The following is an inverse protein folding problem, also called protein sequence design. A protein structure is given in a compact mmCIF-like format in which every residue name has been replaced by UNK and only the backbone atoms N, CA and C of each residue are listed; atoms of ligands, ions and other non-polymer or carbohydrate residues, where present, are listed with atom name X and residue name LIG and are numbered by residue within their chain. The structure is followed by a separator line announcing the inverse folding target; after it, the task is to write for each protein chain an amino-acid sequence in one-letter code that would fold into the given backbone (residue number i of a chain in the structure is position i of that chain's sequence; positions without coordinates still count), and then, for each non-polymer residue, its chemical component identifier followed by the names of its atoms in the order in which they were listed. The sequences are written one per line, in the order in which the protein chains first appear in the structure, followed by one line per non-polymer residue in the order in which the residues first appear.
data_IF_911498514828
#
_entry.id   IF_911498514828
#
_cell.length_a   1.000
_cell.length_b   1.000
_cell.length_c   1.000
_cell.angle_alpha   90.00
_cell.angle_beta   90.00
_cell.angle_gamma   90.00
#
_symmetry.space_group_name_H-M   'P 1'
#
loop_
_entity.id
_entity.type
_entity.pdbx_description
1 polymer ?
#
# COMPACT_ATOMS: atom_id res chain seq x y z
N UNK A 1 21.83 4.53 -12.13
CA UNK A 1 20.95 2.61 -12.34
C UNK A 1 19.91 2.57 -10.57
N UNK A 2 19.15 2.43 -11.20
CA UNK A 2 17.75 2.46 -9.95
C UNK A 2 16.99 1.18 -10.08
N UNK A 3 17.09 -0.21 -9.21
CA UNK A 3 16.19 -1.04 -8.68
C UNK A 3 14.81 -0.82 -8.29
N UNK A 4 13.61 -1.25 -8.28
CA UNK A 4 12.47 -1.07 -7.84
C UNK A 4 12.15 -2.36 -7.27
N UNK A 5 11.29 -2.48 -6.00
CA UNK A 5 11.18 -3.65 -5.68
C UNK A 5 9.08 -3.15 -5.90
N UNK A 6 8.52 -3.59 -6.70
CA UNK A 6 7.21 -3.44 -6.99
C UNK A 6 6.03 -4.87 -6.47
N UNK A 7 5.26 -4.54 -5.39
CA UNK A 7 4.39 -5.30 -5.07
C UNK A 7 3.07 -5.02 -5.93
N UNK A 8 2.02 -5.60 -6.15
CA UNK A 8 1.25 -5.74 -7.17
C UNK A 8 0.94 -5.00 -8.32
N UNK A 9 0.53 -5.72 -9.39
CA UNK A 9 0.45 -5.82 -10.98
C UNK A 9 -1.38 -5.65 -10.90
N UNK A 10 -1.61 -5.72 -10.24
CA UNK A 10 -3.37 -5.52 -10.94
C UNK A 10 -4.27 -4.38 -11.32
N UNK A 11 -4.91 -3.67 -11.72
CA UNK A 11 -5.10 -2.25 -12.50
C UNK A 11 -4.86 -1.50 -11.53
N UNK A 12 -4.33 -0.75 -10.62
CA UNK A 12 -3.62 -0.17 -10.80
C UNK A 12 -1.95 0.22 -10.66
N UNK A 13 -1.69 -1.29 -10.16
CA UNK A 13 -0.33 -1.49 -9.91
C UNK A 13 0.44 -1.45 -11.47
N UNK A 14 -0.09 -2.13 -12.33
CA UNK A 14 0.39 -1.83 -14.25
C UNK A 14 0.39 -0.54 -14.34
N UNK A 15 -0.52 0.40 -14.25
CA UNK A 15 -0.17 1.48 -14.51
C UNK A 15 0.95 2.44 -14.18
N UNK A 16 1.01 2.04 -12.63
CA UNK A 16 2.02 2.04 -11.93
C UNK A 16 3.09 2.24 -12.72
N UNK A 17 3.62 0.89 -13.05
CA UNK A 17 4.75 -0.18 -13.74
C UNK A 17 4.77 0.43 -14.96
N UNK A 18 3.92 0.63 -15.72
CA UNK A 18 4.27 1.15 -17.13
C UNK A 18 4.88 2.49 -17.66
N UNK A 19 4.47 3.51 -16.50
CA UNK A 19 5.03 4.62 -16.59
C UNK A 19 6.50 4.73 -15.96
N UNK A 20 6.67 3.58 -14.69
CA UNK A 20 7.99 4.15 -14.12
C UNK A 20 8.75 3.49 -14.84
N UNK A 21 8.58 2.24 -15.78
CA UNK A 21 9.24 1.50 -16.86
C UNK A 21 10.05 2.55 -18.13
N UNK A 22 9.34 4.03 -18.32
CA UNK A 22 9.46 5.24 -18.72
C UNK A 22 10.84 6.02 -18.33
N UNK A 23 10.94 5.90 -17.36
CA UNK A 23 12.28 5.94 -16.57
C UNK A 23 13.85 5.39 -16.72
N UNK A 24 13.98 6.38 -17.54
CA UNK A 24 15.36 5.41 -18.14
C UNK A 24 16.72 5.51 -17.09
N UNK A 25 16.68 6.08 -16.01
CA UNK A 25 17.14 5.52 -14.50
C UNK A 25 16.77 4.14 -14.14
N UNK A 26 15.80 3.78 -14.36
CA UNK A 26 15.37 2.38 -13.79
C UNK A 26 15.75 1.20 -14.87
N UNK A 27 16.23 0.50 -14.45
CA UNK A 27 17.09 -0.73 -15.12
C UNK A 27 16.89 -2.13 -14.78
N UNK A 28 16.42 -2.20 -13.93
CA UNK A 28 15.80 -3.18 -12.77
C UNK A 28 14.64 -3.20 -12.30
N UNK A 29 13.41 -4.14 -12.09
CA UNK A 29 12.27 -4.07 -11.30
C UNK A 29 12.00 -5.53 -11.15
N UNK A 30 11.53 -5.59 -10.00
CA UNK A 30 11.36 -6.47 -9.22
C UNK A 30 9.85 -7.05 -8.88
N UNK A 31 9.57 -7.95 -9.36
CA UNK A 31 7.70 -7.89 -8.94
C UNK A 31 7.17 -9.01 -8.36
N UNK A 32 6.53 -8.85 -7.69
CA UNK A 32 5.70 -9.73 -6.90
C UNK A 32 4.17 -9.52 -7.20
N UNK A 33 3.50 -10.32 -7.45
CA UNK A 33 1.98 -10.56 -7.45
C UNK A 33 1.39 -11.90 -7.91
N UNK A 34 0.44 -12.53 -6.94
CA UNK A 34 0.40 -14.06 -6.58
C UNK A 34 -0.73 -14.31 -7.99
N UNK A 35 -1.67 -12.98 -8.34
CA UNK A 35 -2.66 -13.38 -8.83
C UNK A 35 -2.32 -13.66 -10.91
N UNK A 36 -3.70 -14.93 -11.15
CA UNK A 36 -3.92 -14.55 -12.26
C UNK A 36 -4.22 -14.04 -13.05
N UNK A 37 -4.69 -13.40 -14.36
CA UNK A 37 -5.70 -12.61 -14.76
C UNK A 37 -6.88 -13.45 -15.19
N UNK A 38 -8.13 -13.00 -14.62
CA UNK A 38 -9.64 -13.16 -14.80
C UNK A 38 -10.57 -12.28 -15.88
N UNK A 39 -11.56 -13.11 -16.17
CA UNK A 39 -12.29 -12.53 -17.14
C UNK A 39 -12.53 -11.09 -16.46
N UNK A 40 -13.28 -11.23 -15.18
CA UNK A 40 -14.09 -9.93 -14.73
C UNK A 40 -12.29 -8.59 -14.19
N UNK A 41 -11.33 -8.60 -14.81
CA UNK A 41 -10.49 -8.37 -15.06
C UNK A 41 -10.46 -7.24 -16.29
N UNK A 42 -10.53 -7.44 -17.38
CA UNK A 42 -10.66 -7.36 -18.67
C UNK A 42 -11.31 -5.62 -18.77
N UNK A 43 -12.56 -5.26 -18.19
CA UNK A 43 -13.06 -4.06 -18.38
C UNK A 43 -12.18 -3.02 -17.47
N UNK A 44 -10.85 -3.39 -16.36
CA UNK A 44 -10.09 -2.75 -15.81
C UNK A 44 -9.07 -2.16 -16.17
N UNK A 45 -8.76 -3.94 -16.71
CA UNK A 45 -7.35 -4.06 -17.02
C UNK A 45 -6.76 -3.36 -18.27
N UNK A 46 -5.18 -3.60 -18.69
CA UNK A 46 -4.99 -3.17 -19.57
C UNK A 46 -4.76 -4.53 -20.85
N UNK A 47 -4.72 -5.46 -20.19
CA UNK A 47 -4.42 -6.85 -21.09
C UNK A 47 -5.56 -7.41 -21.57
N UNK A 48 -5.75 -8.37 -23.09
CA UNK A 48 -6.70 -8.63 -23.57
C UNK A 48 -7.66 -9.77 -23.14
N UNK A 49 -8.94 -10.15 -23.60
CA UNK A 49 -9.77 -11.62 -22.64
C UNK A 49 -8.73 -12.77 -23.31
N UNK A 50 -7.57 -12.60 -24.42
CA UNK A 50 -7.16 -13.81 -24.71
C UNK A 50 -5.96 -14.29 -23.59
N UNK A 51 -5.71 -12.66 -22.52
CA UNK A 51 -4.64 -13.34 -21.82
C UNK A 51 -5.41 -13.84 -20.17
N UNK A 52 -6.71 -14.01 -20.03
CA UNK A 52 -6.93 -14.68 -19.15
C UNK A 52 -6.60 -16.40 -19.35
N UNK A 53 -6.36 -16.58 -17.51
CA UNK A 53 -5.66 -17.79 -17.21
C UNK A 53 -4.15 -17.82 -16.96
N UNK A 54 -3.80 -16.72 -17.46
CA UNK A 54 -2.09 -16.17 -17.41
C UNK A 54 -1.72 -15.53 -16.12
N UNK A 55 -0.93 -15.75 -15.37
CA UNK A 55 -0.18 -14.96 -14.62
C UNK A 55 0.08 -13.44 -14.33
N UNK A 56 -0.31 -12.49 -13.67
CA UNK A 56 -0.29 -11.30 -14.13
C UNK A 56 0.55 -10.34 -14.03
N UNK A 57 1.61 -11.25 -13.19
CA UNK A 57 3.12 -10.84 -13.60
C UNK A 57 4.08 -11.00 -14.46
N UNK A 58 3.96 -12.21 -15.28
CA UNK A 58 4.03 -12.57 -16.28
C UNK A 58 3.96 -11.14 -17.40
N UNK A 59 2.36 -11.64 -17.14
CA UNK A 59 1.61 -10.54 -18.64
C UNK A 59 2.46 -9.57 -18.14
N UNK A 60 2.70 -8.56 -17.11
CA UNK A 60 3.68 -7.32 -17.24
C UNK A 60 4.56 -7.51 -17.86
N UNK A 61 6.02 -8.34 -17.41
CA UNK A 61 6.74 -8.20 -17.52
C UNK A 61 6.72 -8.71 -19.08
N UNK A 62 6.34 -9.28 -19.83
CA UNK A 62 6.11 -9.50 -22.00
C UNK A 62 5.42 -7.62 -21.85
N UNK A 63 4.66 -7.09 -21.45
CA UNK A 63 4.23 -6.37 -21.82
C UNK A 63 5.45 -5.01 -21.93
N UNK A 64 5.95 -5.10 -20.93
CA UNK A 64 7.53 -4.11 -20.78
C UNK A 64 8.30 -4.52 -21.73
N UNK A 65 8.70 -5.61 -21.81
CA UNK A 65 10.06 -6.45 -22.79
C UNK A 65 9.74 -5.54 -23.92
N UNK A 66 8.20 -5.44 -24.48
CA UNK A 66 7.45 -5.00 -25.86
C UNK A 66 8.15 -3.79 -26.21
N UNK A 67 8.72 -2.76 -25.15
CA UNK A 67 8.50 -1.79 -25.30
C UNK A 67 9.88 -1.28 -24.64
N UNK A 68 10.49 -1.49 -24.06
CA UNK A 68 11.72 -1.83 -23.07
C UNK A 68 12.69 -2.92 -23.01
N UNK A 69 13.37 -3.25 -24.21
CA UNK A 69 14.22 -4.70 -24.06
C UNK A 69 15.22 -3.84 -23.24
N UNK A 70 15.67 -3.31 -22.65
CA UNK A 70 16.98 -2.92 -22.10
C UNK A 70 16.36 -2.92 -20.59
N UNK A 71 15.34 -3.27 -20.33
CA UNK A 71 14.68 -3.06 -18.85
C UNK A 71 14.93 -4.50 -18.48
N UNK A 72 15.66 -4.63 -17.27
CA UNK A 72 15.42 -6.28 -16.93
C UNK A 72 14.29 -6.44 -15.52
N UNK A 73 13.36 -7.22 -16.02
CA UNK A 73 12.22 -7.57 -15.28
C UNK A 73 12.01 -8.97 -14.50
N UNK A 74 12.59 -9.09 -13.27
CA UNK A 74 12.28 -10.25 -12.46
C UNK A 74 10.85 -10.61 -11.71
N UNK A 75 10.42 -11.51 -11.68
CA UNK A 75 9.04 -12.11 -10.88
C UNK A 75 9.64 -12.80 -10.11
N UNK A 76 8.63 -12.89 -8.91
CA UNK A 76 8.49 -13.37 -7.67
C UNK A 76 7.02 -13.77 -7.81
N UNK A 77 6.63 -14.80 -7.79
CA UNK A 77 4.98 -15.06 -8.86
C UNK A 77 4.76 -15.89 -7.05
N UNK A 78 3.72 -14.98 -6.34
CA UNK A 78 3.42 -15.57 -4.95
C UNK A 78 3.11 -14.33 -4.11
N UNK A 79 2.12 -14.74 -3.26
CA UNK A 79 1.83 -13.54 -1.97
C UNK A 79 3.07 -13.05 -1.60
N UNK A 80 2.81 -11.90 -0.96
CA UNK A 80 3.51 -11.01 -0.10
C UNK A 80 4.06 -11.75 1.20
N UNK A 81 2.48 -12.23 1.75
CA UNK A 81 2.61 -12.32 2.87
C UNK A 81 3.11 -14.30 2.87
N UNK A 82 3.26 -14.57 1.90
CA UNK A 82 3.71 -16.03 1.93
C UNK A 82 4.96 -16.57 2.93
N UNK A 83 5.31 -17.07 3.58
CA UNK A 83 6.36 -17.25 4.67
C UNK A 83 7.18 -18.28 4.08
N UNK A 84 6.92 -18.72 3.02
CA UNK A 84 8.15 -19.73 2.00
C UNK A 84 8.94 -18.57 0.91
N UNK A 85 8.05 -17.71 0.81
CA UNK A 85 8.92 -16.41 -0.52
C UNK A 85 9.46 -16.04 0.62
N UNK A 86 9.63 -15.14 2.15
CA UNK A 86 10.13 -14.33 2.38
C UNK A 86 11.28 -14.08 2.33
N UNK A 87 12.45 -15.02 2.15
CA UNK A 87 14.02 -15.15 1.86
C UNK A 87 14.26 -14.97 0.52
N UNK A 88 13.20 -14.99 -0.20
CA UNK A 88 13.51 -14.44 -1.58
C UNK A 88 13.19 -12.69 -1.98
N UNK A 89 11.99 -12.30 -1.11
CA UNK A 89 12.24 -10.42 -0.67
C UNK A 89 13.09 -9.50 -0.20
N UNK A 90 13.78 -11.13 0.82
CA UNK A 90 14.69 -10.49 1.55
C UNK A 90 15.84 -9.88 0.62
N UNK A 91 16.22 -11.28 0.15
CA UNK A 91 17.32 -11.20 -0.62
C UNK A 91 17.12 -9.94 -2.16
N UNK A 92 16.12 -9.74 -2.42
CA UNK A 92 15.66 -8.83 -3.84
C UNK A 92 16.19 -7.28 -2.82
N UNK A 93 15.16 -7.31 -1.79
CA UNK A 93 15.38 -6.19 -0.83
C UNK A 93 17.02 -5.07 -0.88
N UNK A 94 17.98 -6.35 -0.14
CA UNK A 94 18.89 -6.05 -0.23
C UNK A 94 19.80 -4.73 -1.69
N UNK A 95 19.37 -5.31 -2.49
CA UNK A 95 19.67 -4.64 -3.84
C UNK A 95 18.53 -3.28 -4.48
N UNK A 96 17.63 -3.95 -3.85
CA UNK A 96 16.25 -2.64 -4.15
C UNK A 96 16.91 -1.23 -3.71
N UNK A 97 16.84 0.02 -4.45
CA UNK A 97 16.55 1.36 -4.11
C UNK A 97 15.44 2.15 -3.82
N UNK A 98 14.13 1.82 -4.37
CA UNK A 98 12.92 2.28 -3.36
C UNK A 98 11.86 0.79 -3.95
N UNK A 99 10.67 0.87 -2.86
CA UNK A 99 9.71 0.18 -3.15
C UNK A 99 8.26 0.60 -3.65
N UNK A 100 7.37 0.40 -4.44
CA UNK A 100 6.36 0.56 -4.97
C UNK A 100 5.37 -0.50 -4.61
N UNK A 101 4.72 -0.11 -3.71
CA UNK A 101 3.29 -0.64 -3.12
C UNK A 101 1.80 -0.21 -3.46
N UNK A 102 1.00 -1.46 -4.64
CA UNK A 102 0.12 -1.22 -5.29
C UNK A 102 -0.53 -2.27 -4.80
N UNK A 103 -1.06 -2.95 -3.80
CA UNK A 103 -1.70 -3.43 -3.63
C UNK A 103 -3.15 -2.88 -2.72
N UNK A 104 -4.19 -3.78 -2.58
CA UNK A 104 -5.36 -3.32 -1.97
C UNK A 104 -5.70 -3.99 -0.38
N UNK A 105 -4.96 -5.06 -0.22
CA UNK A 105 -4.85 -5.72 0.92
C UNK A 105 -4.26 -5.24 2.06
N UNK A 106 -4.93 -4.48 3.18
CA UNK A 106 -4.32 -3.93 4.55
C UNK A 106 -2.96 -5.07 5.27
N UNK A 107 -3.69 -6.09 5.13
CA UNK A 107 -2.18 -6.86 5.91
C UNK A 107 -0.76 -6.91 5.11
N UNK A 108 -0.87 -7.38 3.73
CA UNK A 108 -0.06 -6.88 2.86
C UNK A 108 0.95 -5.33 2.64
N UNK A 109 0.23 -4.30 3.31
CA UNK A 109 0.32 -2.83 3.34
C UNK A 109 1.38 -2.68 4.64
N UNK A 110 1.07 -3.30 5.73
CA UNK A 110 1.46 -3.77 6.75
C UNK A 110 2.87 -4.21 6.67
N UNK A 111 3.32 -5.41 6.42
CA UNK A 111 3.85 -6.36 6.00
C UNK A 111 4.77 -5.79 4.70
N UNK A 112 4.31 -5.09 3.81
CA UNK A 112 5.20 -4.18 3.02
C UNK A 112 6.11 -3.18 3.39
N UNK A 113 5.46 -2.35 4.28
CA UNK A 113 5.63 -1.68 4.95
C UNK A 113 7.06 -2.09 6.50
N UNK A 114 6.95 -3.19 6.68
CA UNK A 114 7.80 -3.91 7.67
C UNK A 114 9.05 -4.36 7.25
N UNK A 115 9.34 -4.87 6.13
CA UNK A 115 9.97 -5.20 5.09
C UNK A 115 10.96 -4.08 4.47
N UNK A 116 9.80 -2.79 4.12
CA UNK A 116 10.96 -1.59 4.14
C UNK A 116 11.69 -1.22 4.87
N UNK A 117 11.17 -0.78 5.96
CA UNK A 117 11.65 -0.21 7.17
C UNK A 117 12.92 -1.19 7.55
N UNK A 118 13.04 -2.62 7.67
CA UNK A 118 13.74 -3.82 8.05
C UNK A 118 14.59 -3.53 7.16
N UNK A 119 14.88 -3.15 5.77
CA UNK A 119 16.06 -3.20 4.88
C UNK A 119 16.03 -1.29 4.58
N UNK A 120 15.72 -0.50 5.45
CA UNK A 120 15.88 0.92 5.51
C UNK A 120 15.59 1.32 3.99
N UNK A 121 14.40 1.39 3.24
CA UNK A 121 14.56 1.55 2.21
C UNK A 121 13.27 2.82 2.07
N UNK A 122 13.07 3.87 1.24
CA UNK A 122 12.00 4.40 0.75
C UNK A 122 10.91 3.82 -0.16
N UNK A 123 9.79 4.10 0.07
CA UNK A 123 8.56 3.52 -0.41
C UNK A 123 7.66 4.42 -0.51
N UNK A 124 6.56 4.00 -1.53
CA UNK A 124 5.40 4.85 -2.15
C UNK A 124 4.14 3.85 -2.16
N UNK A 125 2.98 4.66 -1.96
CA UNK A 125 1.71 3.66 -2.04
C UNK A 125 0.43 4.57 -2.72
N UNK A 126 -0.12 3.96 -3.57
CA UNK A 126 -1.15 4.74 -4.21
C UNK A 126 -2.65 3.66 -3.74
N UNK A 127 -3.59 4.41 -3.78
CA UNK A 127 -4.51 3.71 -3.24
C UNK A 127 -6.09 4.58 -4.14
N UNK A 128 -6.93 3.57 -4.41
CA UNK A 128 -7.98 4.43 -4.74
C UNK A 128 -9.16 3.86 -3.88
N UNK A 129 -9.95 4.73 -3.56
CA UNK A 129 -11.34 4.69 -2.71
C UNK A 129 -11.97 3.97 -3.43
N UNK A 130 -13.10 3.41 -2.79
CA UNK A 130 -14.17 2.41 -3.77
C UNK A 130 -14.87 2.91 -4.05
N UNK A 131 -15.62 3.11 -5.44
CA UNK A 131 -16.31 3.61 -6.26
C UNK A 131 -15.57 4.72 -6.97
N UNK A 132 -14.30 4.73 -6.89
CA UNK A 132 -13.53 5.64 -7.70
C UNK A 132 -13.55 6.85 -7.38
N UNK A 133 -14.19 7.56 -6.11
CA UNK A 133 -14.55 8.94 -5.17
C UNK A 133 -13.05 9.57 -5.64
N UNK A 134 -12.09 9.26 -5.25
CA UNK A 134 -10.92 9.83 -5.22
C UNK A 134 -9.35 8.72 -4.72
N UNK A 135 -8.43 9.22 -4.35
CA UNK A 135 -7.55 7.89 -4.03
C UNK A 135 -6.69 8.65 -2.92
N UNK A 136 -5.36 8.09 -2.89
CA UNK A 136 -4.34 8.11 -1.72
C UNK A 136 -3.38 7.99 -2.55
N UNK A 137 -2.26 8.76 -2.25
CA UNK A 137 -0.91 8.90 -2.76
C UNK A 137 0.08 8.97 -1.14
N UNK A 138 0.91 8.02 -0.78
CA UNK A 138 1.80 8.31 0.38
C UNK A 138 3.23 7.72 -0.40
N UNK A 139 3.93 8.93 0.24
CA UNK A 139 5.17 8.31 0.79
C UNK A 139 6.37 8.26 2.29
N UNK A 140 6.96 7.46 2.01
CA UNK A 140 7.78 6.94 3.12
C UNK A 140 9.51 6.91 3.27
N UNK A 141 9.89 7.41 4.33
CA UNK A 141 11.38 6.93 4.24
C UNK A 141 11.79 6.31 5.51
N UNK A 142 12.85 6.22 5.33
CA UNK A 142 13.50 5.55 6.78
C UNK A 142 13.77 6.70 7.79
N UNK A 143 13.30 6.43 9.28
CA UNK A 143 13.11 7.15 10.54
C UNK A 143 12.09 8.32 9.96
N UNK A 144 10.95 8.15 9.09
CA UNK A 144 9.65 8.92 9.29
C UNK A 144 8.66 8.17 10.00
N UNK A 145 7.48 8.59 9.65
CA UNK A 145 5.94 7.69 9.94
C UNK A 145 6.22 6.27 9.37
N UNK A 146 5.51 5.33 9.63
CA UNK A 146 5.46 4.15 8.85
C UNK A 146 4.13 4.01 8.45
N UNK A 147 3.80 2.92 7.90
CA UNK A 147 1.83 3.04 7.36
C UNK A 147 1.15 2.99 8.73
N UNK A 148 1.65 1.78 10.17
CA UNK A 148 0.95 2.42 11.01
C UNK A 148 0.64 3.46 11.66
N UNK A 149 1.31 4.39 11.60
CA UNK A 149 1.01 6.06 11.92
C UNK A 149 0.44 6.73 10.78
N UNK A 150 0.32 6.58 9.86
CA UNK A 150 -0.81 6.77 8.25
C UNK A 150 -1.74 6.22 8.92
N UNK A 151 -2.15 4.94 8.89
CA UNK A 151 -3.31 4.32 9.57
C UNK A 151 -3.78 4.62 10.65
N UNK A 152 -3.70 4.89 11.55
CA UNK A 152 -3.79 5.34 12.69
C UNK A 152 -4.60 7.02 12.86
N UNK A 153 -3.72 7.80 12.45
CA UNK A 153 -4.32 9.76 11.91
C UNK A 153 -5.07 9.05 11.15
N UNK A 154 -5.54 8.52 10.30
CA UNK A 154 -6.63 8.69 9.39
C UNK A 154 -7.31 8.10 10.05
N UNK A 155 -7.61 7.16 10.94
CA UNK A 155 -8.35 6.55 11.68
C UNK A 155 -8.83 5.16 10.78
N UNK A 156 -8.16 4.84 9.65
CA UNK A 156 -8.27 3.18 9.38
C UNK A 156 -8.42 2.46 10.48
N UNK A 157 -9.47 2.24 10.89
CA UNK A 157 -9.52 1.17 11.87
C UNK A 157 -11.41 0.80 11.70
N UNK A 158 -11.50 -0.04 11.81
CA UNK A 158 -12.87 -0.63 11.69
C UNK A 158 -13.84 0.16 12.83
N UNK A 159 -14.08 0.91 12.70
CA UNK A 159 -15.18 1.67 13.68
C UNK A 159 -16.49 0.17 13.78
N UNK A 160 -16.78 0.24 14.78
CA UNK A 160 -18.15 -1.26 14.76
C UNK A 160 -18.99 -0.11 14.58
N UNK A 161 -19.78 -0.75 13.80
CA UNK A 161 -20.99 -0.16 13.18
C UNK A 161 -21.89 -0.01 14.47
N UNK A 162 -21.92 1.19 14.90
CA UNK A 162 -22.81 1.05 16.23
C UNK A 162 -23.70 1.09 16.35
N UNK A 163 -24.49 0.64 15.19
CA UNK A 163 -26.36 -0.04 14.57
C UNK A 163 -25.99 -1.38 14.32
N UNK A 164 -24.80 -2.05 14.68
CA UNK A 164 -25.01 -3.60 14.04
C UNK A 164 -25.59 -3.90 15.40
N UNK A 165 -26.84 -4.79 14.73
CA UNK A 165 -27.65 -6.14 16.08
C UNK A 165 -26.70 -6.80 16.37
N UNK A 166 -26.76 -7.16 18.00
CA UNK A 166 -25.34 -8.44 18.63
C UNK A 166 -25.20 -9.20 17.17
N UNK A 167 -23.65 -9.60 17.05
CA UNK A 167 -23.76 -11.22 16.37
C UNK A 167 -24.37 -12.50 16.47
N UNK A 168 -25.28 -12.98 15.69
CA UNK A 168 -26.09 -14.07 16.06
C UNK A 168 -24.75 -15.03 16.12
N UNK A 169 -23.92 -15.31 17.38
CA UNK A 169 -22.73 -16.58 16.69
C UNK A 169 -23.89 -17.86 16.55
N UNK A 170 -24.85 -18.55 16.72
CA UNK A 170 -25.39 -19.13 16.41
C UNK A 170 -25.16 -19.70 14.29
N UNK A 171 -25.13 -19.16 13.58
CA UNK A 171 -24.77 -18.92 12.46
C UNK A 171 -23.34 -18.94 12.23
N UNK A 172 -22.94 -19.63 11.04
CA UNK A 172 -21.34 -19.52 10.58
C UNK A 172 -21.12 -18.38 10.08
N UNK A 173 -20.18 -17.53 10.43
CA UNK A 173 -20.00 -16.27 9.95
C UNK A 173 -19.74 -15.59 8.78
N UNK A 174 -20.68 -15.49 7.90
CA UNK A 174 -21.41 -14.77 6.50
C UNK A 174 -19.99 -13.45 6.68
N UNK A 175 -18.87 -13.93 5.89
CA UNK A 175 -17.74 -12.93 5.86
C UNK A 175 -18.74 -11.82 5.01
N UNK A 176 -18.99 -10.76 5.69
CA UNK A 176 -19.43 -9.29 5.27
C UNK A 176 -17.98 -9.41 4.48
N UNK A 177 -18.60 -9.66 3.04
CA UNK A 177 -18.07 -9.20 1.96
C UNK A 177 -18.09 -7.43 2.27
N UNK A 178 -17.73 -6.68 2.16
CA UNK A 178 -17.43 -5.06 1.61
C UNK A 178 -17.60 -5.31 0.39
N UNK A 179 -18.99 -4.51 0.24
CA UNK A 179 -19.42 -3.97 -0.69
C UNK A 179 -18.56 -3.36 -1.98
N UNK A 180 -17.21 -3.68 -2.14
CA UNK A 180 -16.25 -2.73 -2.98
C UNK A 180 -17.10 -2.40 -4.00
N UNK A 181 -17.56 -0.91 -4.40
CA UNK A 181 -18.20 -0.78 -5.48
C UNK A 181 -16.70 -0.36 -6.30
N UNK A 182 -16.37 -0.73 -7.65
CA UNK A 182 -15.74 -0.53 -8.39
C UNK A 182 -15.13 0.54 -8.88
N UNK A 183 -14.06 0.85 -8.58
CA UNK A 183 -13.45 1.67 -9.78
C UNK A 183 -13.51 1.96 -10.94
N UNK A 184 -13.79 3.30 -11.48
CA UNK A 184 -13.42 3.33 -12.86
C UNK A 184 -12.64 3.22 -13.13
N UNK A 185 -11.54 2.67 -14.65
CA UNK A 185 -10.49 2.84 -15.24
C UNK A 185 -9.45 3.97 -14.97
N UNK A 186 -10.01 4.88 -15.70
CA UNK A 186 -9.91 6.19 -15.45
C UNK A 186 -9.61 6.70 -14.04
N UNK A 187 -10.42 6.55 -13.11
CA UNK A 187 -10.27 7.02 -11.63
C UNK A 187 -8.99 6.29 -11.13
N UNK A 188 -8.69 5.01 -11.67
CA UNK A 188 -7.51 4.22 -11.38
C UNK A 188 -6.20 4.76 -11.97
N UNK A 189 -6.51 4.97 -13.19
CA UNK A 189 -4.77 5.68 -14.02
C UNK A 189 -4.90 6.96 -13.79
N UNK A 190 -6.03 7.81 -13.08
CA UNK A 190 -5.26 9.33 -12.30
C UNK A 190 -4.30 9.05 -11.06
N UNK A 191 -4.58 8.31 -10.22
CA UNK A 191 -4.25 7.55 -8.61
C UNK A 191 -2.59 7.23 -9.23
N UNK A 192 -2.52 6.32 -10.02
CA UNK A 192 -1.20 5.11 -10.34
C UNK A 192 -0.66 6.75 -11.11
N UNK A 193 -1.18 7.37 -12.10
CA UNK A 193 0.13 8.26 -12.44
C UNK A 193 0.23 9.43 -11.32
N UNK A 194 -0.43 9.71 -10.35
CA UNK A 194 0.23 10.52 -9.20
C UNK A 194 1.23 9.29 -8.50
N UNK A 195 0.50 8.33 -8.54
CA UNK A 195 1.88 7.18 -7.65
C UNK A 195 2.72 7.15 -8.20
N UNK A 196 3.04 6.78 -9.72
CA UNK A 196 4.20 7.07 -10.27
C UNK A 196 5.06 8.25 -10.29
N UNK A 197 4.43 9.39 -10.52
CA UNK A 197 5.19 11.11 -10.80
C UNK A 197 5.80 11.14 -8.79
N UNK A 198 4.98 10.41 -7.74
CA UNK A 198 5.27 10.67 -6.53
C UNK A 198 6.78 9.39 -6.45
N UNK A 199 6.87 8.65 -6.90
CA UNK A 199 7.53 8.04 -7.39
C UNK A 199 8.73 8.54 -7.36
N UNK A 200 8.76 8.79 -8.80
CA UNK A 200 10.16 9.56 -9.86
C UNK A 200 11.00 10.59 -8.51
N UNK A 201 9.49 11.96 -8.57
CA UNK A 201 10.10 12.49 -8.01
C UNK A 201 10.96 12.16 -6.46
N UNK A 202 10.52 11.69 -5.82
CA UNK A 202 11.37 10.39 -4.44
C UNK A 202 12.76 10.56 -4.81
N UNK A 203 12.86 9.25 -6.30
CA UNK A 203 14.21 9.64 -7.24
C UNK A 203 14.76 10.20 -7.40
N UNK A 204 14.43 11.29 -7.38
CA UNK A 204 14.73 12.82 -8.01
C UNK A 204 15.97 13.28 -6.95
N UNK A 205 15.73 13.34 -5.92
CA UNK A 205 16.22 13.59 -4.52
C UNK A 205 16.07 12.66 -3.26
N UNK A 206 16.34 11.92 -3.18
CA UNK A 206 15.71 10.69 -2.04
C UNK A 206 16.50 11.29 -0.74
N UNK A 207 17.41 11.94 -0.57
CA UNK A 207 17.82 12.34 0.68
C UNK A 207 16.89 13.86 0.82
N UNK A 208 16.78 14.68 0.28
CA UNK A 208 16.37 15.85 0.10
C UNK A 208 14.70 15.95 0.21
N UNK A 209 14.26 15.34 -0.39
CA UNK A 209 12.97 14.88 -1.15
C UNK A 209 11.74 15.39 0.52
N UNK A 210 10.97 16.53 0.39
CA UNK A 210 9.90 16.95 0.39
C UNK A 210 9.10 17.91 0.02
N UNK A 211 7.59 16.95 -0.26
CA UNK A 211 6.58 17.45 -1.38
C UNK A 211 5.60 19.06 -0.12
N UNK A 212 6.09 18.70 0.81
CA UNK A 212 5.12 19.37 1.86
C UNK A 212 4.09 18.54 2.50
N UNK A 213 4.10 17.22 2.48
CA UNK A 213 3.16 16.32 2.42
C UNK A 213 4.09 14.94 3.00
N UNK A 214 3.16 13.88 3.82
CA UNK A 214 3.42 12.65 3.67
C UNK A 214 2.45 11.66 2.88
N UNK A 215 1.10 12.59 3.31
CA UNK A 215 -0.02 12.10 2.54
C UNK A 215 -1.06 12.28 2.26
N UNK A 216 -1.35 12.34 0.49
CA UNK A 216 -2.34 12.76 -0.21
C UNK A 216 -3.40 12.53 -0.39
N UNK A 217 -4.44 12.81 -0.52
CA UNK A 217 -5.68 12.55 -0.65
C UNK A 217 -5.80 13.08 -2.36
N UNK A 218 -6.10 12.92 -2.98
CA UNK A 218 -7.25 13.64 -4.08
C UNK A 218 -8.44 13.21 -4.23
N UNK A 219 -9.85 14.23 -4.27
CA UNK A 219 -10.73 13.97 -4.43
C UNK A 219 -11.15 13.81 -6.15
N UNK A 220 -11.71 12.72 -6.77
CA UNK A 220 -12.06 12.72 -7.97
C UNK A 220 -13.52 12.96 -8.82
N UNK A 221 -14.48 12.63 -7.21
CA UNK A 221 -15.68 13.19 -7.64
C UNK A 221 -16.40 13.97 -6.77
N UNK A 222 -17.47 14.95 -6.61
CA UNK A 222 -18.21 15.85 -5.86
C UNK A 222 -19.35 14.56 -5.33
N UNK A 223 -18.78 14.60 -3.67
CA UNK A 223 -20.20 13.10 -3.34
C UNK A 223 -20.67 13.83 -1.92
N UNK A 224 -21.88 14.20 -1.75
CA UNK A 224 -22.51 14.78 -1.05
C UNK A 224 -21.46 14.36 0.41
N UNK A 225 -21.78 15.22 1.47
CA UNK A 225 -21.42 14.90 2.97
C UNK A 225 -19.73 13.90 3.06
N UNK A 226 -19.10 14.19 1.97
CA UNK A 226 -17.86 13.50 1.73
C UNK A 226 -16.69 14.76 1.17
N UNK A 227 -17.15 15.04 -0.39
CA UNK A 227 -16.21 15.80 -1.43
C UNK A 227 -17.03 16.53 -1.58
N UNK A 228 -17.07 17.92 -1.51
CA UNK A 228 -17.18 19.42 -1.92
C UNK A 228 -17.00 19.74 -3.48
N UNK A 229 -15.90 19.42 -3.77
CA UNK A 229 -15.26 19.92 -4.88
C UNK A 229 -14.56 18.53 -5.61
N UNK A 230 -14.36 18.46 -6.90
CA UNK A 230 -13.43 17.47 -8.16
C UNK A 230 -12.34 18.13 -7.65
N UNK A 231 -11.23 17.65 -8.02
CA UNK A 231 -10.06 17.33 -8.22
C UNK A 231 -9.19 18.13 -7.10
N UNK A 232 -9.84 18.62 -5.55
CA UNK A 232 -9.03 18.53 -4.70
C UNK A 232 -8.13 17.91 -3.82
N UNK A 233 -6.90 18.59 -3.58
CA UNK A 233 -5.90 17.72 -3.26
C UNK A 233 -6.32 17.89 -1.39
N UNK A 234 -6.35 17.09 -0.89
CA UNK A 234 -5.75 17.03 0.57
C UNK A 234 -4.98 16.28 1.44
N UNK A 235 -3.92 17.51 1.53
CA UNK A 235 -2.57 16.93 2.17
C UNK A 235 -2.66 17.03 3.43
N UNK A 236 -1.43 15.80 4.18
CA UNK A 236 -1.20 15.77 5.49
C UNK A 236 0.19 15.74 6.01
N UNK A 237 1.03 16.31 6.53
CA UNK A 237 2.44 15.79 7.09
C UNK A 237 2.29 14.96 8.60
N UNK A 238 1.96 13.63 8.06
CA UNK A 238 1.55 12.83 9.23
C UNK A 238 3.25 12.75 10.08
N UNK A 239 3.16 13.12 11.47
CA UNK A 239 4.51 12.79 11.88
C UNK A 239 4.45 11.26 12.21
N UNK A 240 5.66 10.83 12.40
CA UNK A 240 6.34 10.00 13.54
C UNK A 240 5.36 9.58 14.63
N UNK A 241 4.84 8.48 15.23
CA UNK A 241 4.23 8.87 16.61
C UNK A 241 5.15 7.70 17.63
N UNK A 242 5.13 8.46 18.40
CA UNK A 242 6.01 7.68 19.43
C UNK A 242 5.39 6.70 20.07
N UNK A 243 4.02 6.60 20.26
CA UNK A 243 3.35 5.77 20.56
C UNK A 243 3.12 4.36 19.87
N UNK A 244 3.17 3.94 18.48
CA UNK A 244 3.31 3.88 17.19
C UNK A 244 3.90 1.90 17.74
N UNK A 245 3.71 0.97 17.80
CA UNK A 245 3.17 0.00 17.84
C UNK A 245 4.08 -1.16 17.13
N UNK A 246 4.42 -0.45 15.59
CA UNK A 246 4.77 -0.72 14.72
C UNK A 246 6.33 -0.43 14.23
N UNK A 247 6.40 1.20 14.77
CA UNK A 247 8.25 1.83 14.66
C UNK A 247 8.38 2.44 15.43
N UNK A 248 7.86 2.35 16.61
CA UNK A 248 8.45 2.69 18.25
C UNK A 248 10.06 2.02 18.05
N UNK A 249 11.32 2.61 18.87
CA UNK A 249 12.13 2.27 19.18
C UNK A 249 11.80 1.44 19.86
N UNK A 250 12.61 0.49 20.28
CA UNK A 250 12.96 -0.94 20.84
C UNK A 250 13.43 -0.47 22.35
N UNK A 251 13.94 0.77 22.27
CA UNK A 251 14.01 1.32 23.55
C UNK A 251 12.89 1.87 24.82
N UNK A 252 12.48 1.22 24.99
CA UNK A 252 11.40 1.29 26.11
C UNK A 252 11.38 -0.38 26.24
N UNK A 253 12.78 -1.42 27.09
CA UNK A 253 11.49 -2.49 28.02
C UNK A 253 10.80 -1.75 28.51
N UNK A 254 9.59 -2.57 28.21
CA UNK A 254 8.76 -2.37 29.32
C UNK A 254 9.08 -2.89 30.99
N UNK A 255 9.61 -2.39 31.63
CA UNK A 255 10.33 -3.06 32.91
C UNK A 255 8.73 -3.79 33.33
N UNK A 256 9.24 -4.53 33.89
CA UNK A 256 7.78 -5.61 34.36
C UNK A 256 7.38 -5.05 35.45
N UNK A 257 7.67 -4.18 36.14
CA UNK A 257 7.33 -3.54 37.42
C UNK A 257 6.16 -2.04 36.58
N UNK A 258 6.38 -1.83 35.00
CA UNK A 258 5.17 -1.00 34.63
C UNK A 258 4.28 -1.60 34.01
N UNK A 259 3.99 -2.58 34.04
CA UNK A 259 3.21 -3.70 33.47
C UNK A 259 2.51 -3.63 34.87
N UNK A 260 3.40 -4.39 36.01
CA UNK A 260 2.24 -4.70 37.01
C UNK A 260 1.70 -3.32 37.62
N UNK A 261 2.34 -1.87 37.40
CA UNK A 261 2.13 -0.56 38.02
C UNK A 261 0.55 -0.03 36.84
N UNK A 262 0.81 -0.37 35.86
CA UNK A 262 -0.23 -0.44 35.15
C UNK A 262 -1.59 -1.47 35.01
N UNK A 263 -1.16 -2.31 35.39
CA UNK A 263 -2.78 -3.41 35.75
C UNK A 263 -2.87 -3.39 36.66
N UNK A 264 -2.10 -2.89 38.06
CA UNK A 264 -2.75 -2.43 39.40
C UNK A 264 -3.92 -1.54 39.22
N UNK A 265 -3.49 -0.24 38.53
CA UNK A 265 -4.02 1.34 38.54
C UNK A 265 -5.46 0.54 37.42
N UNK A 266 -5.50 -0.58 36.56
CA UNK A 266 -6.47 -1.05 35.62
C UNK A 266 -7.86 -1.64 36.98
N UNK A 267 -6.90 -2.60 37.27
CA UNK A 267 -7.61 -3.34 38.87
C UNK A 267 -8.67 -1.75 39.54
N UNK A 268 -7.84 -1.20 39.97
CA UNK A 268 -8.20 -0.37 40.99
C UNK A 268 -9.38 0.87 40.34
N UNK A 269 -9.45 1.11 39.25
CA UNK A 269 -10.59 1.54 38.30
C UNK A 269 -11.49 0.89 38.04
N UNK A 270 -11.55 -0.59 38.30
CA UNK A 270 -12.67 -1.46 37.84
C UNK A 270 -13.45 -1.64 39.18
N UNK A 271 -12.79 -1.48 40.41
CA UNK A 271 -13.41 -2.14 41.65
C UNK A 271 -14.00 -0.10 42.31
N UNK A 272 -13.88 0.73 41.66
CA UNK A 272 -14.26 1.82 42.22
C UNK A 272 -15.58 2.14 41.21
N UNK A 273 -16.35 1.50 40.07
CA UNK A 273 -17.25 1.69 39.02
C UNK A 273 -18.16 0.48 39.65
#
# INVERSE_FOLDING_TARGET
MVRVFQVGVGSGGLPVLDLLAQDRRIEHIILVDPDVYQAHNVERHWFPRSAVGRGKAELAQEWLAARRADLTVEIIPGDLLDPELQPRYEAALTTADIGVCAVDSEPAKYHFDALMRRHNKPWTLGEVLSGGIGGFVHWFRPGGPCYGCVASFLKRGIEPEIDARPPDYSQPSASVEEARIPASKSAVNVIAALHANLTQALLDDPAGFNPGFTTMLLSLRIVPGVFGEMFRPHRWSIPRSPECLLCRPPDREIAAEDLDGALHQALERLAHE
#
